data_IF_297026875925
#
_entry.id   IF_297026875925
#
_cell.length_a   1.000
_cell.length_b   1.000
_cell.length_c   1.000
_cell.angle_alpha   90.00
_cell.angle_beta   90.00
_cell.angle_gamma   90.00
#
_symmetry.space_group_name_H-M   'P 1'
#
loop_
_entity.id
_entity.type
_entity.pdbx_description
1 polymer ?
#
# COMPACT_ATOMS: atom_id res chain seq x y z
N UNK A 1 4.40 21.23 3.83
CA UNK A 1 4.43 20.86 2.74
C UNK A 1 4.52 19.09 2.55
N UNK A 2 4.28 19.12 1.63
CA UNK A 2 4.07 17.63 0.92
C UNK A 2 5.91 16.90 -0.26
N UNK A 3 5.99 16.23 0.38
CA UNK A 3 7.33 15.20 -0.65
C UNK A 3 6.64 14.52 -1.62
N UNK A 4 6.65 14.56 -2.60
CA UNK A 4 5.94 13.67 -3.56
C UNK A 4 7.63 12.90 -4.34
N UNK A 5 7.56 11.61 -4.04
CA UNK A 5 8.05 11.13 -5.44
C UNK A 5 7.27 10.06 -5.98
N UNK A 6 7.36 10.39 -7.34
CA UNK A 6 6.44 9.41 -8.56
C UNK A 6 7.21 8.11 -8.75
N UNK A 7 8.17 8.23 -8.92
CA UNK A 7 9.23 6.56 -9.38
C UNK A 7 8.04 6.03 -10.50
N UNK A 8 7.95 4.87 -10.98
CA UNK A 8 7.33 4.23 -12.09
C UNK A 8 5.85 5.14 -12.28
N UNK A 9 4.82 6.31 -11.95
CA UNK A 9 3.74 7.16 -11.97
C UNK A 9 4.05 8.12 -11.89
N UNK A 10 5.39 8.27 -12.77
CA UNK A 10 5.57 9.86 -13.31
C UNK A 10 4.74 10.52 -14.20
N UNK A 11 3.85 9.78 -14.97
CA UNK A 11 2.59 9.95 -15.31
C UNK A 11 1.74 10.50 -15.00
N UNK A 12 1.36 10.31 -13.61
CA UNK A 12 0.52 11.54 -12.66
C UNK A 12 0.60 12.72 -12.15
N UNK A 13 2.25 12.49 -12.36
CA UNK A 13 2.84 14.44 -11.88
C UNK A 13 1.56 15.51 -12.14
N UNK A 14 0.64 15.30 -13.36
CA UNK A 14 -0.09 16.69 -13.82
C UNK A 14 -0.50 17.08 -13.39
N UNK A 15 -1.51 16.02 -12.55
CA UNK A 15 -2.67 15.63 -11.91
C UNK A 15 -2.51 16.03 -11.08
N UNK A 16 -1.25 15.50 -9.88
CA UNK A 16 -0.56 16.11 -8.69
C UNK A 16 -0.50 17.58 -8.63
N UNK A 17 0.34 18.15 -9.95
CA UNK A 17 0.65 19.69 -9.59
C UNK A 17 -0.85 20.49 -9.90
N UNK A 18 -1.57 19.94 -10.35
CA UNK A 18 -3.01 20.57 -10.37
C UNK A 18 -3.84 20.60 -8.73
N UNK A 19 -3.50 19.75 -8.59
CA UNK A 19 -4.24 19.30 -6.93
C UNK A 19 -3.75 20.42 -5.90
N UNK A 20 -2.44 20.04 -5.95
CA UNK A 20 -1.48 21.00 -5.25
C UNK A 20 -1.15 22.44 -5.30
N UNK A 21 -1.79 23.15 -6.14
CA UNK A 21 -2.00 24.17 -6.74
C UNK A 21 -3.81 24.54 -6.41
N UNK A 22 -4.04 23.66 -6.55
CA UNK A 22 -6.18 23.99 -6.25
C UNK A 22 -6.24 24.48 -4.58
N UNK A 23 -5.68 23.50 -3.92
CA UNK A 23 -5.33 23.88 -2.48
C UNK A 23 -4.62 24.36 -1.81
N UNK A 24 -3.81 25.40 -2.71
CA UNK A 24 -2.94 26.37 -1.92
C UNK A 24 -2.17 25.61 -1.22
N UNK A 25 -1.43 24.35 -1.40
CA UNK A 25 -0.41 23.38 -0.89
C UNK A 25 1.06 23.40 -0.97
N UNK A 26 2.15 23.74 -0.44
CA UNK A 26 2.85 23.57 -1.00
C UNK A 26 3.57 21.83 -1.34
N UNK A 27 4.29 21.96 -2.03
CA UNK A 27 4.90 20.40 -3.20
C UNK A 27 6.01 20.69 -3.02
N UNK A 28 7.18 19.47 -2.81
CA UNK A 28 8.65 19.27 -3.43
C UNK A 28 8.53 17.77 -4.53
N UNK A 29 8.93 17.94 -5.12
CA UNK A 29 8.98 17.04 -6.04
C UNK A 29 10.57 16.06 -5.94
N UNK A 30 10.63 14.93 -5.65
CA UNK A 30 11.39 14.22 -5.89
C UNK A 30 11.66 12.86 -6.32
N UNK A 31 13.06 12.75 -6.90
CA UNK A 31 13.27 11.18 -7.55
C UNK A 31 14.37 10.38 -6.81
N UNK A 32 15.29 9.60 -7.68
CA UNK A 32 16.33 8.34 -7.28
C UNK A 32 16.98 9.63 -6.65
N UNK A 33 17.69 10.16 -7.15
CA UNK A 33 18.52 11.32 -6.32
C UNK A 33 18.59 11.92 -5.02
N UNK A 34 17.30 11.86 -4.61
CA UNK A 34 16.98 11.96 -3.16
C UNK A 34 16.79 10.86 -2.24
N UNK A 35 16.91 9.39 -2.87
CA UNK A 35 17.27 8.31 -2.05
C UNK A 35 17.82 8.19 -0.78
N UNK A 36 18.86 8.71 -1.01
CA UNK A 36 20.00 8.42 0.11
C UNK A 36 19.80 9.83 0.95
N UNK A 37 19.30 10.56 0.86
CA UNK A 37 19.01 11.74 1.61
C UNK A 37 17.72 11.55 2.83
N UNK A 38 18.14 12.04 4.14
CA UNK A 38 16.93 11.63 5.10
C UNK A 38 15.83 12.72 4.91
N UNK A 39 14.51 12.03 5.24
CA UNK A 39 13.43 12.57 4.80
C UNK A 39 12.81 14.37 5.62
N UNK A 40 13.99 14.53 6.28
CA UNK A 40 13.82 15.72 7.57
C UNK A 40 14.82 16.71 6.31
N UNK A 41 16.12 16.33 5.98
CA UNK A 41 17.16 17.27 5.07
C UNK A 41 16.31 17.64 4.03
N UNK A 42 15.60 16.94 3.21
CA UNK A 42 14.00 16.79 1.91
C UNK A 42 13.23 17.97 2.67
N UNK A 43 12.52 17.62 3.54
CA UNK A 43 11.47 18.17 4.27
C UNK A 43 11.89 19.95 4.21
N UNK A 44 13.13 20.32 4.54
CA UNK A 44 13.74 21.60 5.81
C UNK A 44 14.41 22.52 4.14
N UNK A 45 14.63 21.76 2.95
CA UNK A 45 14.84 22.36 1.33
C UNK A 45 14.63 22.72 0.50
N UNK A 46 13.67 23.51 -0.16
CA UNK A 46 12.98 23.82 -0.86
C UNK A 46 13.36 23.17 -2.77
N UNK A 47 14.79 22.71 -2.67
CA UNK A 47 15.44 23.23 -3.73
C UNK A 47 14.49 21.41 -4.74
N UNK A 48 13.99 22.00 -5.52
CA UNK A 48 13.68 21.08 -6.42
C UNK A 48 14.55 19.82 -7.15
N UNK A 49 14.13 18.83 -6.91
CA UNK A 49 14.78 18.13 -7.83
C UNK A 49 14.92 17.80 -9.14
N UNK A 50 16.08 18.12 -9.99
CA UNK A 50 16.25 18.21 -11.72
C UNK A 50 15.59 17.21 -12.34
N UNK A 51 16.07 15.57 -11.50
CA UNK A 51 15.57 14.51 -12.38
C UNK A 51 14.66 13.80 -11.37
N UNK A 52 13.57 13.78 -11.90
CA UNK A 52 12.13 12.94 -11.48
C UNK A 52 12.20 11.38 -12.00
N UNK A 53 13.04 10.79 -12.01
CA UNK A 53 13.14 9.55 -12.66
C UNK A 53 12.96 8.81 -11.14
N UNK A 54 12.45 7.86 -11.33
CA UNK A 54 12.75 6.65 -10.79
C UNK A 54 11.81 5.26 -10.73
N UNK A 55 12.21 4.13 -10.22
CA UNK A 55 11.92 2.71 -10.34
C UNK A 55 10.39 2.24 -9.10
N UNK A 56 10.58 2.82 -8.25
CA UNK A 56 10.14 2.90 -6.56
C UNK A 56 8.83 2.90 -6.92
N UNK A 57 7.77 2.70 -6.43
CA UNK A 57 6.39 3.54 -6.10
C UNK A 57 6.03 4.35 -5.72
N UNK A 58 4.90 5.10 -6.08
CA UNK A 58 4.79 6.31 -5.98
C UNK A 58 4.22 6.57 -4.34
N UNK A 59 5.13 7.80 -3.46
CA UNK A 59 5.25 7.70 -2.03
C UNK A 59 4.82 8.98 -1.73
N UNK A 60 4.10 9.50 -0.87
CA UNK A 60 4.20 10.52 0.04
C UNK A 60 4.27 10.78 1.32
N UNK A 61 5.08 12.05 1.35
CA UNK A 61 5.17 12.28 2.98
C UNK A 61 4.49 13.29 2.97
N UNK A 62 3.94 13.15 4.58
CA UNK A 62 3.10 15.21 4.84
C UNK A 62 4.22 15.28 6.04
N UNK A 63 4.72 16.78 5.43
CA UNK A 63 5.72 17.35 6.62
C UNK A 63 4.81 18.68 7.04
N UNK A 64 5.08 18.74 8.65
CA UNK A 64 4.31 19.29 9.32
C UNK A 64 3.07 20.38 8.59
N UNK A 65 2.14 19.27 8.38
CA UNK A 65 0.32 19.43 7.80
C UNK A 65 -0.25 18.85 9.42
N UNK A 66 -1.20 19.53 9.03
CA UNK A 66 -2.12 19.29 10.20
C UNK A 66 -3.16 18.26 9.62
N UNK A 67 -3.91 17.89 10.11
CA UNK A 67 -4.66 16.70 10.01
C UNK A 67 -5.84 17.24 8.68
N UNK A 68 -6.45 17.94 9.03
CA UNK A 68 -7.39 19.03 7.88
C UNK A 68 -7.05 18.92 6.60
N UNK A 69 -5.66 19.60 6.65
CA UNK A 69 -4.90 19.66 5.06
C UNK A 69 -4.61 18.42 4.34
N UNK A 70 -4.32 17.39 5.63
CA UNK A 70 -4.14 15.90 5.19
C UNK A 70 -5.39 15.39 4.37
N UNK A 71 -6.43 15.82 5.25
CA UNK A 71 -7.49 14.77 4.69
C UNK A 71 -8.50 15.97 3.75
N UNK A 72 -7.95 16.65 3.40
CA UNK A 72 -7.84 17.86 2.13
C UNK A 72 -7.35 17.32 0.53
N UNK A 73 -5.64 16.86 1.14
CA UNK A 73 -4.91 16.62 0.12
C UNK A 73 -5.49 14.66 -0.12
N UNK A 74 -6.14 14.18 0.43
CA UNK A 74 -6.84 12.45 0.56
C UNK A 74 -7.61 12.51 -0.02
N UNK A 75 -9.00 13.80 0.14
CA UNK A 75 -9.93 14.07 -0.37
C UNK A 75 -10.12 14.26 -2.24
N UNK A 76 -8.80 15.09 -2.35
CA UNK A 76 -8.63 16.01 -3.87
C UNK A 76 -8.00 14.25 -4.87
N UNK A 77 -7.30 14.24 -3.75
CA UNK A 77 -6.37 12.24 -4.85
C UNK A 77 -7.72 11.43 -4.76
N UNK A 78 -8.39 11.24 -4.16
CA UNK A 78 -9.39 10.03 -4.12
C UNK A 78 -10.59 10.85 -5.39
N UNK A 79 -11.08 12.36 -5.80
CA UNK A 79 -11.75 12.50 -6.29
C UNK A 79 -11.06 12.48 -7.75
N UNK A 80 -9.88 12.85 -8.13
CA UNK A 80 -8.87 12.72 -9.16
C UNK A 80 -8.78 10.97 -9.39
N UNK A 81 -9.45 10.25 -8.97
CA UNK A 81 -9.20 8.57 -9.48
C UNK A 81 -7.83 8.29 -8.74
N UNK A 82 -6.62 8.55 -7.65
CA UNK A 82 -5.85 8.83 -6.98
C UNK A 82 -5.71 7.81 -6.06
N UNK A 83 -5.34 6.65 -5.96
CA UNK A 83 -5.24 5.96 -4.38
C UNK A 83 -3.50 5.69 -4.17
N UNK A 84 -3.20 6.70 -3.39
CA UNK A 84 -1.90 5.97 -2.58
C UNK A 84 -1.99 5.53 -1.75
N UNK A 85 -1.38 4.30 -1.41
CA UNK A 85 -1.24 3.18 -0.35
C UNK A 85 0.02 3.92 0.44
N UNK A 86 0.90 4.31 -0.01
CA UNK A 86 2.32 4.44 0.64
C UNK A 86 2.39 5.99 0.94
N UNK A 87 2.38 6.11 2.12
CA UNK A 87 2.50 7.32 2.78
C UNK A 87 2.94 7.51 4.24
N UNK A 88 3.31 8.51 4.58
CA UNK A 88 3.88 8.84 6.02
C UNK A 88 3.96 10.55 6.26
N UNK A 89 3.03 9.93 7.51
CA UNK A 89 3.52 11.74 8.52
C UNK A 89 5.00 11.92 8.96
N UNK A 90 5.22 13.34 9.13
CA UNK A 90 7.00 13.49 9.80
C UNK A 90 6.35 13.00 11.36
N UNK A 91 7.49 12.25 11.66
CA UNK A 91 7.58 12.28 13.12
C UNK A 91 8.91 12.24 13.60
N UNK A 92 9.78 12.60 14.93
CA UNK A 92 11.14 12.91 15.52
C UNK A 92 11.18 11.52 14.87
N UNK A 93 11.21 10.36 14.99
CA UNK A 93 11.69 9.11 14.49
C UNK A 93 12.02 8.76 12.81
N UNK A 94 11.15 9.20 11.95
CA UNK A 94 11.18 8.82 10.79
C UNK A 94 11.74 9.88 9.96
N UNK A 95 11.99 11.40 10.79
CA UNK A 95 12.23 12.41 9.92
C UNK A 95 14.16 11.95 9.79
N UNK A 96 14.66 11.09 10.51
CA UNK A 96 15.96 10.64 10.03
C UNK A 96 16.48 10.04 9.30
N UNK A 97 15.27 9.21 9.10
CA UNK A 97 15.42 7.85 7.92
C UNK A 97 15.48 8.65 6.36
N UNK A 98 16.66 7.96 5.89
CA UNK A 98 16.62 8.12 4.25
C UNK A 98 15.59 7.80 3.69
N UNK A 99 15.28 8.55 2.57
CA UNK A 99 13.69 8.30 2.05
C UNK A 99 13.45 6.89 1.70
N UNK A 100 14.66 6.06 1.27
CA UNK A 100 14.62 4.84 0.69
C UNK A 100 14.46 3.92 2.11
N UNK A 101 14.43 4.05 3.07
CA UNK A 101 14.50 3.33 4.37
C UNK A 101 12.77 3.54 4.56
N UNK A 102 12.57 4.57 5.02
CA UNK A 102 11.29 5.10 4.76
C UNK A 102 10.19 4.45 3.65
N UNK A 103 10.38 4.51 2.58
CA UNK A 103 9.69 4.04 1.19
C UNK A 103 9.98 2.43 1.60
N UNK A 104 10.92 1.45 1.94
CA UNK A 104 10.81 0.39 2.61
C UNK A 104 10.10 -0.14 3.74
N UNK A 105 10.46 0.58 4.43
CA UNK A 105 9.20 -0.31 5.78
C UNK A 105 7.81 0.39 5.71
N UNK A 106 7.93 1.31 4.95
CA UNK A 106 6.01 1.88 4.59
C UNK A 106 5.52 0.62 3.44
N UNK A 107 6.27 -0.02 2.45
CA UNK A 107 5.85 -0.76 1.39
C UNK A 107 5.58 -1.92 2.15
N UNK A 108 6.78 -2.74 3.48
CA UNK A 108 6.33 -3.70 4.31
C UNK A 108 4.93 -4.01 4.68
N UNK A 109 4.62 -2.85 5.30
CA UNK A 109 3.69 -3.08 6.35
C UNK A 109 2.31 -2.84 5.08
N UNK A 110 2.52 -1.50 4.03
CA UNK A 110 1.42 -1.41 3.15
C UNK A 110 1.04 -3.56 2.51
N UNK A 111 2.62 -3.94 2.19
CA UNK A 111 2.24 -5.30 1.72
C UNK A 111 1.32 -6.22 2.90
N UNK A 112 1.87 -6.09 3.96
CA UNK A 112 1.68 -6.90 4.90
C UNK A 112 0.20 -6.86 5.05
N UNK A 113 -0.54 -5.81 4.98
CA UNK A 113 -1.98 -5.49 5.45
C UNK A 113 -2.74 -5.08 4.53
N UNK A 114 -2.23 -5.19 2.96
CA UNK A 114 -2.95 -6.02 1.59
C UNK A 114 -2.99 -7.78 1.88
N UNK A 115 -1.99 -8.28 2.43
CA UNK A 115 -2.14 -10.02 2.32
C UNK A 115 -2.88 -10.38 3.28
N UNK A 116 -3.11 -9.43 4.40
CA UNK A 116 -3.73 -9.73 5.72
C UNK A 116 -5.42 -9.60 5.26
N UNK A 117 -5.23 -8.21 4.75
CA UNK A 117 -6.97 -8.29 4.37
C UNK A 117 -7.31 -9.11 2.93
N UNK A 118 -6.82 -9.54 2.09
CA UNK A 118 -7.10 -10.84 1.28
C UNK A 118 -6.75 -12.00 2.15
N UNK A 119 -6.41 -12.50 3.02
CA UNK A 119 -6.72 -13.60 3.98
C UNK A 119 -8.25 -13.31 4.39
N UNK A 120 -8.36 -12.15 4.87
CA UNK A 120 -9.65 -11.99 5.63
C UNK A 120 -10.71 -12.13 4.59
N UNK A 121 -10.62 -11.42 3.74
CA UNK A 121 -11.93 -11.70 2.35
C UNK A 121 -11.96 -12.71 1.93
N UNK A 122 -10.94 -13.82 1.33
CA UNK A 122 -11.10 -15.03 1.46
C UNK A 122 -11.70 -16.14 2.25
N UNK A 123 -11.61 -15.66 4.06
CA UNK A 123 -12.15 -16.23 4.98
C UNK A 123 -13.76 -16.05 5.61
N UNK A 124 -14.12 -14.85 5.03
CA UNK A 124 -15.50 -13.53 5.59
C UNK A 124 -16.45 -13.65 4.51
N UNK A 125 -15.75 -14.23 3.27
CA UNK A 125 -16.75 -14.66 2.04
C UNK A 125 -16.50 -16.03 1.14
N UNK A 126 -16.61 -17.01 2.62
CA UNK A 126 -16.50 -18.38 1.77
C UNK A 126 -17.77 -19.21 1.00
N UNK A 127 -17.21 -20.05 0.28
CA UNK A 127 -18.21 -21.18 -0.03
C UNK A 127 -19.30 -21.64 0.55
N UNK A 128 -20.57 -21.17 0.87
CA UNK A 128 -21.30 -21.62 2.22
C UNK A 128 -22.03 -22.88 1.64
N UNK A 129 -21.91 -23.50 0.19
CA UNK A 129 -22.24 -25.00 0.13
C UNK A 129 -21.07 -26.07 0.65
N UNK A 130 -20.09 -25.46 -0.02
CA UNK A 130 -18.98 -26.31 0.31
C UNK A 130 -18.58 -26.34 2.04
N UNK A 131 -18.32 -25.40 2.62
CA UNK A 131 -18.49 -25.50 3.79
C UNK A 131 -19.09 -26.29 4.85
N UNK A 132 -20.43 -27.10 3.99
CA UNK A 132 -21.50 -27.37 4.48
C UNK A 132 -21.18 -28.97 3.72
N UNK A 133 -20.43 -29.13 2.76
CA UNK A 133 -20.47 -30.46 2.06
C UNK A 133 -18.91 -31.06 1.77
N UNK A 134 -17.96 -29.96 2.14
CA UNK A 134 -16.37 -30.38 2.50
C UNK A 134 -15.68 -30.06 3.29
N UNK A 135 -15.47 -31.32 3.99
CA UNK A 135 -14.76 -30.83 5.78
C UNK A 135 -13.17 -30.86 5.71
N UNK A 136 -12.78 -30.76 4.35
CA UNK A 136 -11.35 -30.29 4.00
C UNK A 136 -11.33 -28.93 3.76
N UNK A 137 -12.16 -28.04 3.10
CA UNK A 137 -12.65 -26.97 2.72
C UNK A 137 -13.26 -26.14 4.31
N UNK A 138 -13.94 -26.91 4.96
CA UNK A 138 -14.39 -25.91 6.24
C UNK A 138 -13.10 -26.19 7.40
N UNK A 139 -12.06 -27.04 6.94
CA UNK A 139 -10.77 -26.99 8.09
C UNK A 139 -10.24 -26.29 7.67
N UNK A 140 -10.09 -26.06 6.20
CA UNK A 140 -9.05 -25.23 5.93
C UNK A 140 -9.37 -23.43 6.26
N UNK A 141 -10.46 -22.98 5.86
CA UNK A 141 -11.39 -22.07 6.36
C UNK A 141 -11.17 -21.71 7.39
N UNK A 142 -11.17 -22.40 8.46
CA UNK A 142 -11.41 -22.19 9.97
C UNK A 142 -9.85 -22.47 10.16
N UNK A 143 -8.51 -23.09 10.01
CA UNK A 143 -7.03 -22.81 9.71
C UNK A 143 -7.06 -21.42 9.64
N UNK A 144 -7.36 -20.97 7.97
CA UNK A 144 -7.03 -19.65 7.80
C UNK A 144 -7.93 -18.51 8.67
N UNK A 145 -9.13 -18.76 9.22
CA UNK A 145 -9.72 -18.11 9.75
C UNK A 145 -8.90 -17.79 11.58
N UNK A 146 -8.46 -18.59 12.32
CA UNK A 146 -7.68 -19.12 13.57
C UNK A 146 -6.33 -18.15 12.90
N UNK A 147 -5.55 -18.32 12.15
CA UNK A 147 -4.22 -17.59 11.97
C UNK A 147 -4.16 -16.06 11.91
N UNK A 148 -5.48 -15.56 11.58
CA UNK A 148 -5.64 -14.13 11.63
C UNK A 148 -6.07 -13.74 13.02
N UNK A 149 -6.73 -14.43 14.24
CA UNK A 149 -7.07 -14.06 15.43
C UNK A 149 -5.18 -13.89 16.09
N UNK A 150 -4.14 -14.34 15.65
CA UNK A 150 -2.86 -14.60 15.85
C UNK A 150 -1.91 -13.52 15.86
N UNK A 151 -1.64 -13.25 16.99
CA UNK A 151 -0.99 -11.78 16.75
C UNK A 151 0.64 -11.94 16.90
N UNK A 152 1.40 -12.97 16.27
CA UNK A 152 2.40 -13.36 15.93
C UNK A 152 2.59 -13.91 14.46
N UNK A 153 1.55 -14.08 14.09
CA UNK A 153 1.68 -14.68 12.56
C UNK A 153 3.01 -13.87 11.75
N UNK A 154 3.49 -14.82 11.06
CA UNK A 154 5.14 -14.30 9.49
C UNK A 154 4.24 -14.72 8.64
N UNK A 155 4.88 -13.30 7.79
CA UNK A 155 4.62 -13.34 6.79
C UNK A 155 4.70 -14.49 5.76
N UNK A 156 4.99 -15.68 5.82
CA UNK A 156 5.35 -16.84 4.74
C UNK A 156 3.94 -17.78 5.43
N UNK A 157 3.65 -17.61 6.85
CA UNK A 157 2.35 -18.37 7.58
C UNK A 157 0.82 -17.47 6.70
N UNK A 158 1.01 -16.31 6.20
CA UNK A 158 -0.08 -16.18 5.74
C UNK A 158 -0.33 -15.91 4.47
N UNK A 159 1.21 -15.39 3.49
CA UNK A 159 1.11 -16.57 2.15
C UNK A 159 0.95 -18.00 2.03
N UNK A 160 1.39 -18.76 2.75
CA UNK A 160 1.09 -20.54 2.91
C UNK A 160 -0.32 -20.20 2.90
N UNK A 161 -1.02 -19.68 3.57
CA UNK A 161 -3.02 -19.74 3.78
C UNK A 161 -3.54 -19.22 2.80
N UNK A 162 -3.04 -17.42 2.23
CA UNK A 162 -3.64 -17.27 0.54
C UNK A 162 -3.45 -18.00 -0.47
N UNK A 163 -2.17 -18.82 -0.49
CA UNK A 163 -1.94 -20.34 -1.51
C UNK A 163 -2.61 -21.32 -1.28
N UNK A 164 -2.88 -22.07 -0.32
CA UNK A 164 -3.92 -22.84 -0.34
C UNK A 164 -5.18 -22.80 0.01
N UNK A 165 -5.82 -21.47 -0.47
CA UNK A 165 -7.42 -21.40 -0.35
C UNK A 165 -7.39 -20.91 -2.00
N UNK A 166 -6.54 -20.00 -2.54
CA UNK A 166 -6.60 -19.70 -4.02
C UNK A 166 -6.19 -20.92 -4.41
N UNK A 167 -5.08 -22.19 -4.39
CA UNK A 167 -5.04 -23.23 -4.90
C UNK A 167 -6.15 -23.93 -5.31
N UNK A 168 -7.06 -24.29 -4.01
CA UNK A 168 -8.73 -24.97 -3.82
C UNK A 168 -9.37 -24.22 -5.00
N UNK A 169 -9.62 -22.99 -4.44
CA UNK A 169 -10.44 -22.06 -5.70
C UNK A 169 -9.80 -22.41 -6.99
N UNK A 170 -8.84 -22.39 -7.21
CA UNK A 170 -8.63 -22.93 -8.87
C UNK A 170 -8.71 -24.02 -9.30
N UNK A 171 -8.34 -25.01 -8.39
CA UNK A 171 -8.69 -26.63 -8.57
C UNK A 171 -10.17 -26.78 -8.99
N UNK A 172 -11.25 -25.96 -8.05
CA UNK A 172 -12.85 -26.37 -8.40
C UNK A 172 -13.20 -25.37 -9.93
N UNK A 173 -12.64 -24.58 -10.24
CA UNK A 173 -13.02 -24.06 -11.35
C UNK A 173 -12.84 -24.86 -12.80
N UNK A 174 -11.53 -25.80 -12.58
CA UNK A 174 -10.99 -26.77 -13.75
C UNK A 174 -12.14 -28.01 -13.83
N UNK A 175 -12.68 -28.14 -12.78
CA UNK A 175 -13.28 -29.55 -12.05
C UNK A 175 -15.35 -29.01 -12.46
N UNK A 176 -15.57 -27.97 -12.55
CA UNK A 176 -17.00 -27.40 -13.07
C UNK A 176 -16.79 -27.10 -14.58
N UNK A 177 -15.67 -26.55 -14.93
CA UNK A 177 -15.62 -25.89 -16.51
C UNK A 177 -15.59 -27.49 -17.58
N UNK A 178 -16.97 -28.38 -18.52
CA UNK A 178 -17.05 -29.07 -18.83
C UNK A 178 -16.09 -29.01 -20.13
N UNK A 179 -15.01 -30.18 -20.18
CA UNK A 179 -13.85 -30.32 -21.55
C UNK A 179 -14.60 -30.60 -22.54
N UNK A 180 -14.79 -29.27 -23.37
CA UNK A 180 -15.97 -29.65 -24.64
C UNK A 180 -14.40 -30.62 -25.82
#
# INVERSE_FOLDING_TARGET
>A
MVLVYYGNEIDKKPVFDRIFQDLSLAKRDLGDADLNATVGELADTEAQTADLKGDKPLFLYYDKLDSKDIQRVEAALKQAGLHVSRKAVRTENNEKWTLEALMYEIGREDEWFRKTNRLYQLVTHPDKERLASDPAYMALMAQSFALLEENDMSEEQLDQAIAAIETDLARQEKETVPRA
#
